data_IF_424950701027
#
_entry.id   IF_424950701027
#
_cell.length_a   1.000
_cell.length_b   1.000
_cell.length_c   1.000
_cell.angle_alpha   90.00
_cell.angle_beta   90.00
_cell.angle_gamma   90.00
#
_symmetry.space_group_name_H-M   'P 1'
#
loop_
_entity.id
_entity.type
_entity.pdbx_description
1 polymer ?
#
# COMPACT_ATOMS: atom_id res chain seq x y z
N UNK A 1 -10.85 32.54 -16.73
CA UNK A 1 -11.35 31.07 -17.06
C UNK A 1 -10.57 30.46 -15.70
N UNK A 2 -10.81 30.12 -14.63
CA UNK A 2 -10.71 29.39 -13.44
C UNK A 2 -9.51 28.68 -13.28
N UNK A 3 -8.51 29.17 -12.57
CA UNK A 3 -6.92 28.29 -13.15
C UNK A 3 -7.25 26.86 -12.81
N UNK A 4 -7.33 25.74 -12.77
CA UNK A 4 -7.33 24.56 -13.09
C UNK A 4 -6.53 24.29 -12.15
N UNK A 5 -6.50 24.43 -10.69
CA UNK A 5 -5.98 23.87 -9.40
C UNK A 5 -5.46 22.68 -9.38
N UNK A 6 -4.44 22.19 -8.99
CA UNK A 6 -4.11 20.59 -8.73
C UNK A 6 -4.63 19.84 -7.47
N UNK A 7 -5.48 18.72 -7.94
CA UNK A 7 -6.05 18.34 -6.91
C UNK A 7 -4.85 18.00 -5.47
N UNK A 8 -4.98 18.22 -4.20
CA UNK A 8 -4.42 17.83 -3.06
C UNK A 8 -5.15 16.32 -2.98
N UNK A 9 -3.62 15.38 -2.84
CA UNK A 9 -3.30 14.14 -2.44
C UNK A 9 -3.11 13.93 -1.15
N UNK A 10 -3.42 13.20 0.06
CA UNK A 10 -2.89 13.19 1.63
C UNK A 10 -3.09 11.69 1.52
N UNK A 11 -2.02 10.66 1.64
CA UNK A 11 -1.83 9.45 2.09
C UNK A 11 -1.60 8.79 3.84
N UNK A 12 -2.50 8.17 4.04
CA UNK A 12 -2.67 7.75 5.78
C UNK A 12 -1.93 6.25 5.13
N UNK A 13 -0.65 6.04 5.26
CA UNK A 13 0.10 4.73 4.65
C UNK A 13 0.07 3.80 6.27
N UNK A 14 -0.37 3.92 7.15
CA UNK A 14 -0.14 4.09 8.44
C UNK A 14 -1.29 2.63 8.84
N UNK A 15 -0.83 0.93 8.12
CA UNK A 15 -1.48 0.29 7.69
C UNK A 15 -2.20 -0.30 9.32
N UNK A 16 -1.40 0.06 10.55
CA UNK A 16 -2.25 0.03 12.30
C UNK A 16 -3.82 0.65 12.45
N UNK A 17 -4.20 0.65 11.18
CA UNK A 17 -5.70 1.12 11.50
C UNK A 17 -6.16 -0.05 12.22
N UNK A 18 -7.59 -0.32 12.84
CA UNK A 18 -7.94 -1.42 13.53
C UNK A 18 -9.07 -1.70 12.77
N UNK A 19 -8.84 -1.85 11.51
CA UNK A 19 -9.66 -1.71 10.19
C UNK A 19 -8.85 -2.72 9.28
N UNK A 20 -8.22 -3.76 9.29
CA UNK A 20 -7.10 -4.27 8.65
C UNK A 20 -6.09 -3.37 7.72
N UNK A 21 -5.81 -4.50 6.92
CA UNK A 21 -4.31 -3.92 6.43
C UNK A 21 -4.75 -3.01 4.83
N UNK A 22 -5.06 -1.62 5.05
CA UNK A 22 -5.59 -0.87 4.28
C UNK A 22 -5.34 0.62 4.37
N UNK A 23 -5.01 1.17 3.31
CA UNK A 23 -4.28 2.34 3.09
C UNK A 23 -5.19 3.75 2.63
N UNK A 24 -5.02 4.94 3.50
CA UNK A 24 -6.14 5.96 3.22
C UNK A 24 -5.99 7.07 2.61
N UNK A 25 -6.50 7.31 1.66
CA UNK A 25 -6.52 8.56 1.11
C UNK A 25 -7.98 10.02 1.15
N UNK A 26 -7.21 10.94 1.25
CA UNK A 26 -7.66 11.89 1.10
C UNK A 26 -7.57 12.88 -0.09
N UNK A 27 -8.58 13.27 -0.81
CA UNK A 27 -8.54 14.02 -1.52
C UNK A 27 -9.31 15.11 -1.50
N UNK A 28 -8.48 16.32 -2.14
CA UNK A 28 -9.67 17.59 -2.25
C UNK A 28 -9.32 18.69 -3.36
N UNK A 29 -10.28 18.97 -3.80
CA UNK A 29 -10.55 20.28 -4.94
C UNK A 29 -11.52 20.99 -4.29
N UNK A 30 -11.58 22.41 -4.90
CA UNK A 30 -12.22 23.51 -4.68
C UNK A 30 -13.83 23.11 -4.41
N UNK A 31 -14.53 22.06 -5.32
CA UNK A 31 -15.99 22.12 -5.38
C UNK A 31 -15.86 20.51 -5.22
N UNK A 32 -15.16 19.43 -4.67
CA UNK A 32 -14.86 18.21 -4.71
C UNK A 32 -14.22 17.71 -3.75
N UNK A 33 -14.15 16.63 -3.43
CA UNK A 33 -13.25 15.60 -2.58
C UNK A 33 -13.75 14.57 -2.12
N UNK A 34 -13.31 13.73 -1.46
CA UNK A 34 -13.43 12.62 -0.69
C UNK A 34 -12.05 11.91 0.01
N UNK A 35 -12.54 10.91 1.18
CA UNK A 35 -12.03 9.83 1.75
C UNK A 35 -12.15 8.82 1.48
N UNK A 36 -11.02 8.17 0.77
CA UNK A 36 -11.59 7.09 0.19
C UNK A 36 -10.54 5.95 0.93
N UNK A 37 -10.99 4.81 0.87
CA UNK A 37 -10.27 3.26 1.46
C UNK A 37 -9.86 3.00 0.37
N UNK A 38 -8.52 2.19 1.00
CA UNK A 38 -7.47 1.56 -0.32
C UNK A 38 -7.66 0.44 0.13
N UNK A 39 -7.89 -0.96 -0.40
CA UNK A 39 -7.62 -1.91 -0.38
C UNK A 39 -7.08 -3.06 -1.24
N UNK A 40 -6.11 -3.92 -1.01
CA UNK A 40 -5.87 -4.84 -1.69
C UNK A 40 -6.84 -6.36 -2.07
N UNK A 41 -7.84 -6.47 -3.63
CA UNK A 41 -8.08 -7.37 -3.65
C UNK A 41 -8.40 -8.40 -4.65
N UNK A 42 -9.11 -9.43 -4.86
CA UNK A 42 -8.78 -10.43 -6.03
C UNK A 42 -10.06 -9.94 -6.97
N UNK A 43 -10.85 -9.17 -6.57
CA UNK A 43 -11.96 -8.56 -7.34
C UNK A 43 -11.82 -8.36 -8.91
N UNK A 44 -13.13 -8.81 -9.62
CA UNK A 44 -13.03 -8.12 -10.87
C UNK A 44 -13.05 -6.98 -11.23
N UNK A 45 -12.76 -5.94 -12.18
CA UNK A 45 -12.75 -5.04 -12.79
C UNK A 45 -14.22 -4.06 -12.33
N UNK A 46 -13.86 -3.61 -11.43
CA UNK A 46 -14.82 -2.37 -10.62
C UNK A 46 -14.95 -1.14 -11.23
N UNK A 47 -15.73 -0.32 -12.36
CA UNK A 47 -15.70 1.04 -12.08
C UNK A 47 -17.44 1.78 -11.95
N UNK A 48 -17.25 2.23 -11.24
CA UNK A 48 -18.54 2.91 -10.46
C UNK A 48 -18.22 4.74 -10.31
N UNK A 49 -19.14 4.91 -9.47
CA UNK A 49 -18.95 6.39 -8.68
C UNK A 49 -18.72 6.65 -7.70
N UNK A 50 -18.11 5.35 -6.44
CA UNK A 50 -17.92 5.31 -5.28
C UNK A 50 -16.64 4.55 -5.41
N UNK A 51 -16.79 3.55 -6.08
CA UNK A 51 -15.61 2.89 -6.61
C UNK A 51 -14.86 2.22 -7.84
N UNK A 52 -13.32 2.41 -7.80
CA UNK A 52 -12.93 2.13 -8.59
C UNK A 52 -11.35 1.54 -8.38
N UNK A 53 -11.42 -0.13 -9.15
CA UNK A 53 -10.28 -1.23 -9.36
C UNK A 53 -8.97 -0.47 -10.10
N UNK A 54 -7.99 -0.60 -9.42
CA UNK A 54 -6.74 0.00 -10.21
C UNK A 54 -6.36 -1.37 -11.29
N UNK A 55 -5.36 -1.31 -12.17
CA UNK A 55 -4.47 -2.55 -12.78
C UNK A 55 -4.17 -3.73 -12.39
N UNK A 56 -4.27 -5.18 -12.60
CA UNK A 56 -3.95 -6.19 -12.25
C UNK A 56 -2.81 -6.65 -12.04
N UNK A 57 -2.24 -6.85 -11.04
CA UNK A 57 -0.64 -6.69 -10.55
C UNK A 57 -0.54 -8.32 -10.01
N UNK A 58 0.20 -9.49 -10.51
CA UNK A 58 0.78 -10.51 -9.88
C UNK A 58 -1.34 -11.20 -8.90
N UNK A 59 -2.21 -11.14 -9.93
CA UNK A 59 -3.51 -11.69 -9.74
C UNK A 59 -3.99 -10.30 -7.93
N UNK A 60 -3.51 -9.28 -8.07
CA UNK A 60 -4.03 -8.59 -6.78
C UNK A 60 -3.65 -7.46 -7.53
N UNK A 61 -5.49 -6.73 -7.15
CA UNK A 61 -6.17 -5.02 -7.45
C UNK A 61 -5.98 -4.36 -6.53
N UNK A 62 -5.51 -3.18 -6.92
CA UNK A 62 -5.99 -1.76 -5.66
C UNK A 62 -7.16 -1.83 -6.26
N UNK A 63 -8.27 -1.47 -4.77
CA UNK A 63 -9.31 -1.16 -4.51
C UNK A 63 -9.66 -0.11 -3.85
N UNK A 64 -10.31 1.16 -4.41
CA UNK A 64 -10.37 2.34 -3.87
C UNK A 64 -11.46 2.53 -3.87
N UNK A 65 -12.25 2.50 -2.48
CA UNK A 65 -13.73 3.11 -2.45
C UNK A 65 -13.59 4.07 -1.53
N UNK A 66 -14.48 5.19 -2.23
CA UNK A 66 -14.77 6.19 -1.66
C UNK A 66 -15.99 6.12 -0.32
N UNK A 67 -15.55 6.34 0.88
CA UNK A 67 -16.12 5.99 2.30
C UNK A 67 -17.05 7.54 2.82
N UNK A 68 -16.23 8.41 2.45
CA UNK A 68 -16.68 10.25 2.81
C UNK A 68 -16.87 10.68 1.90
N UNK A 69 -17.77 11.52 0.75
CA UNK A 69 -17.61 12.55 -0.07
C UNK A 69 -17.35 13.85 1.11
N UNK A 70 -16.48 15.01 0.88
CA UNK A 70 -16.16 16.45 1.02
C UNK A 70 -16.44 17.32 0.02
N UNK A 71 -17.29 18.25 -0.15
CA UNK A 71 -17.19 19.14 -1.11
C UNK A 71 -18.60 19.66 -1.01
N UNK A 72 -18.41 21.06 -1.83
CA UNK A 72 -19.94 21.47 -1.77
C UNK A 72 -21.15 20.76 -2.90
N UNK A 73 -20.83 20.84 -3.85
CA UNK A 73 -21.13 20.57 -5.38
C UNK A 73 -20.75 19.32 -5.94
N UNK A 74 -20.61 17.82 -5.21
CA UNK A 74 -20.34 17.36 -5.70
C UNK A 74 -21.23 16.10 -7.25
N UNK A 75 -20.51 16.09 -8.26
CA UNK A 75 -21.36 15.78 -9.47
C UNK A 75 -20.31 14.36 -9.68
N UNK A 76 -21.25 13.30 -9.60
CA UNK A 76 -20.32 12.13 -10.17
C UNK A 76 -19.43 12.37 -11.37
N UNK A 77 -19.50 12.90 -12.34
CA UNK A 77 -18.31 12.95 -13.20
C UNK A 77 -17.18 13.95 -12.97
N UNK A 78 -17.17 14.79 -12.13
CA UNK A 78 -16.27 15.00 -11.15
C UNK A 78 -15.51 14.10 -9.88
N UNK A 79 -16.46 13.49 -9.54
CA UNK A 79 -16.11 12.32 -8.31
C UNK A 79 -14.92 11.54 -9.01
N UNK A 80 -15.83 10.41 -10.04
CA UNK A 80 -14.84 9.66 -11.23
C UNK A 80 -13.83 9.87 -11.86
N UNK A 81 -13.70 11.65 -12.43
CA UNK A 81 -12.27 12.08 -12.61
C UNK A 81 -11.14 11.91 -11.55
N UNK A 82 -11.86 12.72 -10.27
CA UNK A 82 -10.84 13.08 -9.10
C UNK A 82 -10.50 11.13 -8.42
N UNK A 83 -11.15 10.06 -8.60
CA UNK A 83 -11.38 9.01 -8.17
C UNK A 83 -10.04 8.35 -8.89
N UNK A 84 -10.12 8.79 -10.55
CA UNK A 84 -9.35 8.08 -11.74
C UNK A 84 -7.46 8.98 -11.18
N UNK A 85 -7.67 9.95 -10.86
CA UNK A 85 -6.21 10.82 -10.12
C UNK A 85 -5.44 10.69 -9.19
N UNK A 86 -6.81 10.13 -8.37
CA UNK A 86 -6.07 9.49 -6.98
C UNK A 86 -5.59 8.34 -7.01
N UNK A 87 -6.22 7.31 -7.75
CA UNK A 87 -5.91 5.78 -8.28
C UNK A 87 -4.30 5.79 -9.12
N UNK A 88 -4.45 6.81 -9.78
CA UNK A 88 -2.86 7.17 -10.76
C UNK A 88 -1.80 7.64 -9.75
N UNK A 89 -2.33 8.60 -8.94
CA UNK A 89 -1.19 9.00 -7.65
C UNK A 89 -1.06 8.08 -6.62
N UNK A 90 -1.86 7.74 -6.36
CA UNK A 90 -1.63 6.27 -4.87
C UNK A 90 -0.74 4.98 -6.00
N UNK A 91 -1.00 4.63 -6.96
CA UNK A 91 -0.15 3.62 -7.90
C UNK A 91 1.40 4.46 -8.37
N UNK A 92 1.48 5.61 -8.48
CA UNK A 92 3.23 6.07 -8.84
C UNK A 92 3.61 6.02 -7.55
N UNK A 93 3.25 6.52 -6.20
CA UNK A 93 3.93 6.77 -5.49
C UNK A 93 4.19 5.55 -4.54
N UNK A 94 3.37 4.65 -4.69
CA UNK A 94 3.30 3.00 -4.03
C UNK A 94 4.07 2.33 -5.02
N UNK A 95 4.33 2.27 -6.26
CA UNK A 95 5.27 1.68 -7.58
C UNK A 95 6.41 1.21 -7.22
N UNK A 96 6.90 0.26 -6.67
CA UNK A 96 8.41 0.27 -5.98
C UNK A 96 8.54 -0.86 -7.75
N UNK A 97 9.16 -0.22 -8.21
CA UNK A 97 10.28 -1.42 -9.49
C UNK A 97 11.40 -2.14 -8.54
N UNK A 98 10.69 -3.63 -8.42
CA UNK A 98 11.25 -4.63 -8.72
C UNK A 98 12.72 -5.16 -9.14
N UNK A 99 13.49 -4.80 -9.37
CA UNK A 99 14.55 -5.51 -10.06
C UNK A 99 15.36 -6.49 -9.62
N UNK A 100 14.04 -7.70 -10.63
CA UNK A 100 14.15 -9.12 -10.00
C UNK A 100 15.25 -9.80 -11.04
N UNK A 101 16.34 -9.31 -11.59
CA UNK A 101 17.24 -10.04 -12.37
C UNK A 101 19.06 -9.62 -12.13
N UNK A 102 18.79 -8.31 -11.23
CA UNK A 102 20.07 -8.27 -10.61
C UNK A 102 19.80 -7.26 -9.23
N UNK A 103 19.15 -7.32 -8.55
CA UNK A 103 18.53 -6.61 -7.30
C UNK A 103 19.97 -6.07 -6.59
N UNK A 104 20.36 -4.82 -6.70
CA UNK A 104 20.91 -4.26 -5.68
C UNK A 104 20.83 -5.18 -4.48
N UNK A 105 22.27 -4.79 -3.31
CA UNK A 105 22.30 -4.90 -2.12
C UNK A 105 21.39 -4.33 -1.32
N UNK A 106 20.92 -3.04 -1.37
CA UNK A 106 20.15 -2.30 -0.45
C UNK A 106 18.40 -2.59 -0.97
N UNK A 107 18.51 -3.29 -2.00
CA UNK A 107 16.99 -3.72 -2.86
C UNK A 107 16.94 -4.87 -1.85
N UNK A 108 17.61 -5.87 -1.81
CA UNK A 108 17.89 -6.99 -0.77
C UNK A 108 17.48 -6.72 0.26
N UNK A 109 18.31 -6.06 1.21
CA UNK A 109 17.84 -5.15 2.57
C UNK A 109 16.55 -4.47 2.47
N UNK A 110 16.18 -3.51 1.68
CA UNK A 110 15.09 -3.28 2.23
C UNK A 110 13.79 -3.87 1.75
N UNK A 111 13.74 -5.29 1.20
CA UNK A 111 12.62 -6.50 0.84
C UNK A 111 13.22 -7.21 2.37
N UNK A 112 14.19 -7.67 2.55
CA UNK A 112 14.22 -8.08 3.99
C UNK A 112 13.58 -7.40 5.21
N UNK A 113 13.68 -6.17 5.28
CA UNK A 113 12.94 -5.36 6.14
C UNK A 113 11.56 -5.38 6.23
N UNK A 114 10.66 -5.24 4.79
CA UNK A 114 9.49 -5.67 4.47
C UNK A 114 8.94 -6.99 4.94
N UNK A 115 9.58 -8.32 4.65
CA UNK A 115 9.33 -9.70 5.27
C UNK A 115 9.83 -9.85 6.98
N UNK A 116 10.36 -9.07 7.35
CA UNK A 116 10.37 -9.36 8.33
C UNK A 116 9.55 -8.02 9.11
N UNK A 117 9.07 -7.09 9.28
CA UNK A 117 8.14 -6.49 9.57
C UNK A 117 6.11 -6.78 9.58
N UNK A 118 6.37 -7.51 8.11
CA UNK A 118 5.13 -7.86 7.82
C UNK A 118 4.79 -9.54 8.50
N UNK A 119 5.74 -9.74 9.00
CA UNK A 119 6.08 -11.46 9.68
C UNK A 119 5.89 -11.40 10.92
N UNK A 120 6.27 -10.31 11.91
CA UNK A 120 6.31 -9.78 12.69
C UNK A 120 4.58 -10.02 13.37
N UNK A 121 3.51 -9.71 12.63
CA UNK A 121 2.21 -9.12 12.93
C UNK A 121 2.05 -11.14 13.25
N UNK A 122 2.33 -12.39 12.43
CA UNK A 122 2.06 -13.64 12.39
C UNK A 122 2.01 -14.58 13.61
N UNK A 123 3.65 -13.34 13.88
CA UNK A 123 4.23 -14.84 15.49
C UNK A 123 3.34 -13.78 16.65
N UNK A 124 2.44 -12.77 16.59
CA UNK A 124 1.42 -12.22 17.31
C UNK A 124 0.28 -13.15 17.73
N UNK A 125 0.16 -13.02 16.13
CA UNK A 125 -1.54 -14.23 15.93
C UNK A 125 -1.21 -15.59 16.32
N UNK A 126 0.09 -15.78 16.36
CA UNK A 126 -0.21 -17.36 16.38
C UNK A 126 -0.18 -17.82 17.81
N UNK A 127 -0.19 -16.74 18.84
CA UNK A 127 -0.91 -17.11 20.06
C UNK A 127 -0.08 -17.81 21.21
N UNK A 128 -1.14 -19.36 21.75
CA UNK A 128 -0.38 -20.26 22.39
C UNK A 128 -0.07 -21.42 21.62
N UNK A 129 0.01 -21.19 20.23
CA UNK A 129 0.69 -22.33 19.32
C UNK A 129 2.23 -22.18 19.62
N UNK A 130 2.47 -23.49 20.35
CA UNK A 130 4.01 -23.19 20.76
C UNK A 130 4.80 -23.45 19.57
N UNK A 131 4.62 -24.55 18.34
CA UNK A 131 5.14 -24.97 17.54
C UNK A 131 5.13 -24.01 16.49
N UNK A 132 3.89 -23.72 15.88
CA UNK A 132 3.54 -22.45 14.59
C UNK A 132 4.65 -21.36 15.15
N UNK A 133 4.58 -20.60 16.39
CA UNK A 133 5.44 -19.85 16.53
C UNK A 133 6.78 -20.00 16.59
N UNK A 134 7.28 -20.92 17.18
CA UNK A 134 8.42 -21.57 16.91
C UNK A 134 9.14 -21.52 15.39
N UNK A 135 8.01 -21.96 14.31
CA UNK A 135 8.35 -21.45 13.14
C UNK A 135 9.22 -20.54 12.58
N UNK A 136 7.86 -19.84 12.79
CA UNK A 136 7.64 -18.28 12.52
C UNK A 136 9.09 -17.62 13.24
N UNK A 137 9.47 -17.53 14.58
CA UNK A 137 10.35 -17.35 15.12
C UNK A 137 11.66 -17.14 14.48
N UNK A 138 11.84 -18.77 14.24
CA UNK A 138 13.15 -19.27 13.27
C UNK A 138 13.32 -18.68 11.85
N UNK A 139 11.96 -18.73 11.16
CA UNK A 139 12.17 -17.88 10.12
C UNK A 139 12.92 -16.44 10.18
N UNK A 140 12.24 -15.63 11.00
CA UNK A 140 12.63 -14.44 11.36
C UNK A 140 13.76 -14.08 11.58
N UNK A 141 14.48 -14.93 12.72
CA UNK A 141 15.81 -15.06 13.17
C UNK A 141 16.96 -15.55 11.94
N UNK A 142 16.29 -16.42 10.69
CA UNK A 142 17.13 -16.34 9.66
C UNK A 142 17.16 -15.48 8.83
N UNK A 143 16.45 -14.81 8.22
CA UNK A 143 15.73 -13.41 7.77
C UNK A 143 16.63 -12.14 8.17
N UNK A 144 16.78 -11.78 9.69
CA UNK A 144 17.33 -10.91 10.35
C UNK A 144 18.70 -11.32 10.16
N UNK A 145 19.12 -12.51 10.19
CA UNK A 145 20.74 -12.99 9.97
C UNK A 145 21.12 -12.90 8.67
N UNK A 146 20.63 -12.98 7.92
CA UNK A 146 20.65 -12.79 6.33
C UNK A 146 20.78 -11.45 5.76
N UNK A 147 20.13 -10.63 6.72
CA UNK A 147 20.44 -9.46 6.52
C UNK A 147 21.22 -8.42 6.86
N UNK A 148 21.99 -8.67 8.21
CA UNK A 148 23.08 -8.68 8.39
C UNK A 148 23.98 -9.00 8.02
N UNK A 149 24.30 -10.22 7.69
CA UNK A 149 25.51 -10.44 6.60
C UNK A 149 25.37 -9.58 5.18
N UNK A 150 24.50 -9.28 4.95
CA UNK A 150 24.11 -8.83 3.86
C UNK A 150 25.09 -6.77 3.94
N UNK A 151 24.81 -6.56 5.33
CA UNK A 151 25.13 -5.45 5.60
C UNK A 151 26.44 -5.25 5.99
N UNK A 152 27.07 -6.35 6.56
CA UNK A 152 28.65 -6.68 7.07
C UNK A 152 29.50 -6.84 5.56
N UNK A 153 29.07 -7.82 4.49
CA UNK A 153 29.68 -7.38 3.26
C UNK A 153 30.26 -6.40 2.80
N UNK A 154 29.96 -5.46 3.26
CA UNK A 154 29.69 -3.96 2.97
C UNK A 154 31.22 -2.59 3.53
N UNK A 155 31.40 -3.91 4.90
CA UNK A 155 32.35 -2.95 5.96
C UNK A 155 33.50 -3.76 5.43
N UNK A 156 33.98 -5.12 4.86
CA UNK A 156 35.04 -5.67 4.51
C UNK A 156 35.69 -5.32 2.77
N UNK A 157 34.57 -4.72 2.03
CA UNK A 157 35.34 -3.79 0.91
C UNK A 157 35.88 -2.24 1.04
#
# INVERSE_FOLDING_TARGET
MAKREIPLFILDNNRAHNLGECDFITCTDIDNGFVGKIDYTHCQEEISDTVRTGEERNVIRVRMEIKRIIGKNPTPAAQRSLLKKAMEYYTEINTVEVNTSSPTDKQCIDFLDTLIKGNRHNLTEAGVDYNERKIIATSLNMLEAIKDKLKNLKQNE
#
